data_IF_092297000862
#
_entry.id   IF_092297000862
#
_cell.length_a   1.000
_cell.length_b   1.000
_cell.length_c   1.000
_cell.angle_alpha   90.00
_cell.angle_beta   90.00
_cell.angle_gamma   90.00
#
_symmetry.space_group_name_H-M   'P 1'
#
loop_
_entity.id
_entity.type
_entity.pdbx_description
1 polymer ?
#
# COMPACT_ATOMS: atom_id res chain seq x y z
N UNK A 1 3.02 -11.40 6.96
CA UNK A 1 4.36 -10.40 7.52
C UNK A 1 3.38 -9.56 8.70
N UNK A 2 2.30 -8.59 8.00
CA UNK A 2 1.09 -7.83 8.56
C UNK A 2 0.44 -8.00 9.68
N UNK A 3 -0.21 -9.39 9.44
CA UNK A 3 -1.06 -10.17 10.89
C UNK A 3 -0.38 -10.74 11.79
N UNK A 4 1.04 -10.58 11.75
CA UNK A 4 1.80 -11.55 12.73
C UNK A 4 2.71 -10.25 13.98
N UNK A 5 2.89 -8.80 12.59
CA UNK A 5 3.49 -8.29 13.48
C UNK A 5 2.66 -7.35 14.23
N UNK A 6 0.86 -7.34 13.48
CA UNK A 6 -0.40 -6.54 14.30
C UNK A 6 -0.69 -7.48 15.63
N UNK A 7 -0.53 -8.98 15.58
CA UNK A 7 -0.80 -9.41 16.87
C UNK A 7 0.69 -9.20 17.77
N UNK A 8 1.89 -8.93 17.69
CA UNK A 8 3.11 -9.03 18.37
C UNK A 8 2.84 -7.42 18.91
N UNK A 9 2.03 -6.63 18.60
CA UNK A 9 2.41 -5.29 18.82
C UNK A 9 1.44 -5.42 19.78
N UNK A 10 0.21 -5.78 19.42
CA UNK A 10 -0.67 -6.31 20.54
C UNK A 10 -0.29 -6.34 22.24
N UNK A 11 0.40 -8.14 22.03
CA UNK A 11 1.12 -8.37 22.80
C UNK A 11 2.18 -8.04 23.53
N UNK A 12 3.17 -7.22 23.21
CA UNK A 12 4.12 -5.87 23.52
C UNK A 12 3.59 -4.18 23.59
N UNK A 13 2.45 -4.26 23.85
CA UNK A 13 1.69 -2.89 24.36
C UNK A 13 2.32 -2.34 25.42
N UNK A 14 3.29 -1.56 25.71
CA UNK A 14 4.03 -0.82 26.62
C UNK A 14 3.06 0.04 27.10
N UNK A 15 2.56 1.28 26.11
CA UNK A 15 2.18 2.49 26.46
C UNK A 15 0.98 2.42 26.50
N UNK A 16 0.29 3.64 27.20
CA UNK A 16 -1.05 3.54 27.07
C UNK A 16 -1.42 4.23 25.80
N UNK A 17 -0.98 4.58 24.94
CA UNK A 17 -1.10 4.81 23.88
C UNK A 17 -1.06 3.80 22.52
N UNK A 18 -2.36 3.41 21.44
CA UNK A 18 -2.39 2.52 20.51
C UNK A 18 -1.10 2.45 19.71
N UNK A 19 -0.58 1.40 18.96
CA UNK A 19 0.62 1.10 18.51
C UNK A 19 0.59 1.59 17.20
N UNK A 20 1.22 1.84 16.53
CA UNK A 20 0.31 2.20 15.13
C UNK A 20 1.40 1.64 14.07
N UNK A 21 0.78 0.78 12.53
CA UNK A 21 1.03 -0.17 11.82
C UNK A 21 0.51 0.25 10.67
N UNK A 22 1.68 0.88 9.81
CA UNK A 22 1.26 1.77 8.37
C UNK A 22 1.91 0.53 7.18
N UNK A 23 1.11 1.16 6.56
CA UNK A 23 1.44 -0.24 5.51
C UNK A 23 1.40 0.77 3.91
N UNK A 24 2.38 0.65 2.96
CA UNK A 24 2.49 1.16 1.68
C UNK A 24 1.72 0.84 0.90
N UNK A 25 0.90 1.61 0.41
CA UNK A 25 -0.43 1.19 -0.92
C UNK A 25 0.10 1.90 -1.86
N UNK A 26 -1.17 2.28 -3.08
CA UNK A 26 -0.71 3.11 -3.85
C UNK A 26 -2.54 3.68 -4.42
N UNK A 27 -2.47 4.68 -4.94
CA UNK A 27 -3.84 5.00 -5.67
C UNK A 27 -3.54 3.93 -7.08
N UNK A 28 -2.41 3.03 -7.69
CA UNK A 28 -3.43 2.30 -8.79
C UNK A 28 -4.34 1.24 -8.70
N UNK A 29 -4.32 1.57 -7.00
CA UNK A 29 -5.70 -0.12 -6.88
C UNK A 29 -7.23 0.97 -7.55
N UNK A 30 -6.78 1.47 -7.59
CA UNK A 30 -8.40 2.64 -8.00
C UNK A 30 -9.04 1.92 -9.71
N UNK A 31 -7.32 1.72 -10.35
CA UNK A 31 -7.39 1.43 -11.92
C UNK A 31 -7.48 0.07 -12.09
N UNK A 32 -7.34 -0.73 -10.70
CA UNK A 32 -7.14 -2.68 -11.01
C UNK A 32 -8.92 -3.00 -11.28
N UNK A 33 -8.48 -3.86 -12.85
CA UNK A 33 -9.79 -4.44 -13.35
C UNK A 33 -9.71 -6.03 -13.11
N UNK A 34 -9.34 -6.03 -11.64
CA UNK A 34 -9.46 -7.44 -10.74
C UNK A 34 -10.61 -7.65 -10.99
N UNK A 35 -11.23 -8.71 -11.72
CA UNK A 35 -12.75 -9.18 -11.09
C UNK A 35 -12.40 -10.63 -10.48
N UNK A 36 -13.15 -10.61 -9.15
CA UNK A 36 -13.24 -11.68 -8.69
C UNK A 36 -13.68 -12.99 -9.35
N UNK A 37 -12.76 -13.92 -8.69
CA UNK A 37 -13.80 -15.07 -9.43
C UNK A 37 -15.31 -15.83 -9.14
N UNK A 38 -15.83 -15.79 -9.52
CA UNK A 38 -17.50 -16.57 -8.71
C UNK A 38 -17.19 -17.71 -8.27
N UNK A 39 -16.02 -18.73 -8.82
CA UNK A 39 -15.64 -19.99 -8.54
C UNK A 39 -13.98 -20.05 -8.39
N UNK A 40 -13.50 -20.87 -7.48
CA UNK A 40 -11.81 -21.41 -7.40
C UNK A 40 -11.12 -20.25 -7.28
N UNK A 41 -9.87 -20.45 -7.01
CA UNK A 41 -8.44 -19.76 -5.79
C UNK A 41 -8.60 -18.02 -6.43
N UNK A 42 -8.70 -17.12 -6.03
CA UNK A 42 -7.92 -16.06 -6.52
C UNK A 42 -6.56 -16.09 -6.37
N UNK A 43 -5.46 -16.97 -6.07
CA UNK A 43 -4.48 -17.04 -6.09
C UNK A 43 -3.81 -18.06 -7.08
N UNK A 44 -4.97 -18.58 -8.02
CA UNK A 44 -4.63 -19.58 -8.87
C UNK A 44 -4.72 -18.45 -9.98
N UNK A 45 -6.20 -17.64 -10.09
CA UNK A 45 -5.60 -16.57 -10.87
C UNK A 45 -5.25 -15.23 -10.95
N UNK A 46 -4.20 -15.27 -9.53
CA UNK A 46 -2.96 -14.25 -9.67
C UNK A 46 -1.90 -14.73 -10.38
N UNK A 47 -1.79 -16.07 -10.72
CA UNK A 47 -0.05 -16.72 -10.94
C UNK A 47 -0.85 -17.63 -12.04
N UNK A 48 -1.40 -16.58 -13.15
CA UNK A 48 -1.99 -17.07 -14.22
C UNK A 48 -0.76 -16.53 -15.59
N UNK A 49 0.23 -17.39 -15.95
CA UNK A 49 1.27 -16.69 -16.81
C UNK A 49 0.65 -16.17 -18.06
N UNK A 50 -0.08 -16.56 -18.37
CA UNK A 50 -1.02 -16.49 -19.75
C UNK A 50 -1.89 -15.66 -19.58
N UNK A 51 -1.68 -14.78 -18.62
CA UNK A 51 -2.91 -13.36 -18.33
C UNK A 51 -2.02 -12.53 -17.76
N UNK A 52 -0.52 -12.88 -17.60
CA UNK A 52 0.58 -11.84 -16.94
C UNK A 52 0.04 -10.58 -18.03
N UNK A 53 -0.22 -9.32 -17.40
CA UNK A 53 0.51 -8.20 -17.27
C UNK A 53 1.44 -7.79 -15.96
N UNK A 54 2.22 -7.02 -16.31
CA UNK A 54 2.90 -6.39 -15.37
C UNK A 54 2.20 -5.29 -14.44
N UNK A 55 1.61 -4.36 -15.21
CA UNK A 55 1.09 -3.10 -14.34
C UNK A 55 -0.03 -3.64 -13.56
N UNK A 56 -0.70 -4.07 -14.63
CA UNK A 56 -1.84 -5.19 -14.01
C UNK A 56 -2.01 -5.74 -12.64
N UNK A 57 -1.14 -6.92 -12.88
CA UNK A 57 -1.07 -7.19 -11.70
C UNK A 57 -0.37 -6.39 -10.74
N UNK A 58 0.38 -5.39 -10.75
CA UNK A 58 0.79 -4.26 -9.62
C UNK A 58 -0.50 -4.01 -9.42
N UNK A 59 -1.19 -3.24 -9.91
CA UNK A 59 -2.30 -2.62 -10.08
C UNK A 59 -3.21 -3.96 -9.10
N UNK A 60 -3.44 -4.73 -9.10
CA UNK A 60 -4.67 -6.13 -8.52
C UNK A 60 -3.74 -6.19 -7.30
N UNK A 61 -2.40 -6.35 -7.07
CA UNK A 61 -1.51 -6.59 -6.02
C UNK A 61 -1.76 -5.27 -4.59
N UNK A 62 -2.21 -3.75 -4.87
CA UNK A 62 -2.70 -3.21 -4.57
C UNK A 62 -3.56 -2.91 -4.41
N UNK A 63 -4.40 -3.25 -4.95
CA UNK A 63 -6.28 -3.31 -4.38
C UNK A 63 -6.20 -4.68 -3.46
N UNK A 64 -5.76 -5.48 -3.69
CA UNK A 64 -5.84 -7.00 -2.71
C UNK A 64 -5.20 -6.12 -1.36
N UNK A 65 -4.09 -5.96 -1.10
CA UNK A 65 -3.45 -5.27 -0.27
C UNK A 65 -4.63 -4.64 0.94
N UNK A 66 -5.07 -3.43 -0.20
CA UNK A 66 -6.22 -2.65 0.25
C UNK A 66 -7.41 -3.45 0.81
N UNK A 67 -7.89 -4.04 0.38
CA UNK A 67 -8.95 -5.32 1.05
C UNK A 67 -8.21 -6.04 2.17
N UNK A 68 -6.86 -6.53 1.85
CA UNK A 68 -6.64 -7.36 2.70
C UNK A 68 -6.52 -6.11 4.42
N UNK A 69 -5.97 -5.13 4.14
CA UNK A 69 -5.38 -4.52 5.23
C UNK A 69 -7.28 -4.08 5.78
N UNK A 70 -8.38 -3.49 5.40
CA UNK A 70 -9.69 -3.07 6.05
C UNK A 70 -10.35 -4.60 6.71
N UNK A 71 -10.08 -5.49 6.09
CA UNK A 71 -10.58 -6.67 6.99
C UNK A 71 -9.45 -7.08 8.02
N UNK A 72 -8.25 -6.88 7.91
CA UNK A 72 -7.43 -6.99 9.37
C UNK A 72 -7.94 -5.68 10.27
N UNK A 73 -7.93 -4.42 9.98
CA UNK A 73 -8.36 -3.88 10.57
C UNK A 73 -9.74 -3.85 11.19
N UNK A 74 -10.86 -4.10 10.76
CA UNK A 74 -12.11 -4.47 11.36
C UNK A 74 -12.13 -5.52 12.24
N UNK A 75 -10.92 -6.44 12.22
CA UNK A 75 -10.83 -7.38 13.36
C UNK A 75 -9.82 -7.09 14.52
N UNK A 76 -9.32 -5.70 14.37
CA UNK A 76 -8.08 -5.63 15.71
C UNK A 76 -8.98 -4.01 16.21
N UNK A 77 -9.14 -4.46 17.70
CA UNK A 77 -9.65 -3.01 18.63
C UNK A 77 -8.21 -1.82 17.91
N UNK A 78 -8.62 -0.54 17.69
CA UNK A 78 -8.06 0.52 17.09
C UNK A 78 -7.64 1.13 18.81
N UNK A 79 -7.46 1.08 19.55
CA UNK A 79 -7.30 0.87 20.82
C UNK A 79 -5.94 0.32 21.46
N UNK A 80 -5.97 -0.62 20.65
CA UNK A 80 -4.93 -1.55 20.98
C UNK A 80 -3.68 -1.20 19.59
N UNK A 81 -3.98 -1.26 18.32
CA UNK A 81 -3.20 -1.33 17.09
C UNK A 81 -3.62 -0.32 16.03
N UNK A 82 -3.65 0.79 15.88
CA UNK A 82 -3.99 1.57 14.70
C UNK A 82 -3.46 0.97 13.77
N UNK A 83 -4.23 0.58 12.17
CA UNK A 83 -3.43 -0.25 11.15
C UNK A 83 -3.84 1.09 10.20
N UNK A 84 -3.05 1.95 9.15
CA UNK A 84 -3.43 2.43 7.99
C UNK A 84 -2.69 2.29 6.55
N UNK A 85 -3.32 2.52 5.82
CA UNK A 85 -2.19 2.75 4.55
C UNK A 85 -2.26 4.07 4.06
N UNK A 86 -0.84 4.09 3.43
CA UNK A 86 -0.11 5.48 3.18
C UNK A 86 0.14 5.23 1.65
N UNK A 87 -0.05 6.46 0.76
CA UNK A 87 0.66 6.55 -0.50
C UNK A 87 1.50 7.76 -0.54
N UNK A 88 2.94 6.84 -1.11
CA UNK A 88 4.16 7.84 -1.39
C UNK A 88 3.77 9.18 -2.26
N UNK A 89 2.76 8.70 -3.47
CA UNK A 89 2.62 9.13 -4.12
C UNK A 89 4.40 9.06 -5.72
N UNK A 90 4.00 9.21 -6.76
CA UNK A 90 4.89 8.93 -7.14
C UNK A 90 6.30 9.49 -7.04
N UNK A 91 7.24 8.93 -6.78
CA UNK A 91 8.05 9.40 -6.45
C UNK A 91 9.57 8.98 -6.83
N UNK A 92 10.21 10.13 -7.53
CA UNK A 92 11.50 10.06 -8.26
C UNK A 92 12.27 9.11 -7.18
N UNK A 93 13.90 8.96 -7.76
CA UNK A 93 14.90 8.06 -6.94
C UNK A 93 14.68 6.68 -6.00
N UNK A 94 13.43 6.36 -6.79
CA UNK A 94 13.20 4.95 -6.53
C UNK A 94 13.73 3.87 -7.63
N UNK A 95 14.19 2.92 -6.96
CA UNK A 95 14.26 1.62 -8.41
C UNK A 95 12.62 1.07 -8.53
N UNK A 96 11.64 1.71 -9.08
CA UNK A 96 10.29 1.27 -9.40
C UNK A 96 10.04 1.58 -10.68
N UNK A 97 10.10 0.60 -11.65
CA UNK A 97 9.70 0.14 -12.99
C UNK A 97 11.17 -0.24 -13.10
N UNK A 98 12.39 -0.47 -12.45
CA UNK A 98 13.65 -1.06 -13.26
C UNK A 98 13.45 -2.42 -14.05
N UNK A 99 12.31 -3.31 -13.94
CA UNK A 99 12.04 -4.52 -14.58
C UNK A 99 11.50 -3.96 -15.93
N UNK A 100 11.35 -2.83 -16.09
CA UNK A 100 10.50 -2.28 -17.55
C UNK A 100 11.90 -2.74 -18.76
N UNK A 101 11.56 -3.00 -19.92
CA UNK A 101 12.14 -2.92 -20.69
C UNK A 101 13.05 -1.58 -21.09
N UNK A 102 14.33 -1.52 -21.48
CA UNK A 102 14.87 -0.46 -22.00
C UNK A 102 14.37 1.19 -22.42
N UNK A 103 13.70 0.69 -23.50
CA UNK A 103 12.81 1.33 -24.04
C UNK A 103 11.51 2.72 -22.69
N UNK A 104 10.70 1.80 -22.42
CA UNK A 104 9.89 1.55 -20.94
C UNK A 104 10.54 2.88 -20.41
N UNK A 105 11.84 2.20 -19.68
CA UNK A 105 12.91 3.25 -18.73
C UNK A 105 13.64 4.10 -19.53
N UNK A 106 13.65 4.59 -20.63
CA UNK A 106 13.93 5.56 -21.37
C UNK A 106 13.34 6.62 -21.34
N UNK A 107 11.87 6.45 -21.67
CA UNK A 107 10.74 7.19 -21.36
C UNK A 107 9.86 7.52 -20.04
N UNK A 108 9.76 6.61 -19.53
CA UNK A 108 9.41 6.63 -17.89
C UNK A 108 10.45 7.91 -16.68
N UNK A 109 11.48 7.33 -16.96
CA UNK A 109 12.80 8.08 -16.29
C UNK A 109 12.40 9.99 -16.21
N UNK A 110 12.23 10.22 -17.65
CA UNK A 110 12.30 11.94 -17.63
C UNK A 110 11.25 11.90 -17.01
N UNK A 111 9.97 11.48 -17.44
CA UNK A 111 8.37 11.59 -16.97
C UNK A 111 8.14 11.90 -15.16
N UNK A 112 8.83 10.64 -14.64
CA UNK A 112 9.04 10.44 -13.18
C UNK A 112 9.53 11.08 -12.39
N UNK A 113 10.78 11.78 -13.40
CA UNK A 113 11.54 12.93 -12.80
C UNK A 113 10.73 14.05 -12.62
N UNK A 114 9.72 14.23 -13.61
CA UNK A 114 9.51 15.48 -13.89
C UNK A 114 8.25 15.56 -13.08
N UNK A 115 7.42 14.93 -12.81
CA UNK A 115 5.81 14.63 -12.19
C UNK A 115 5.97 13.97 -11.30
N UNK A 116 7.30 13.38 -10.77
CA UNK A 116 7.33 12.66 -9.08
C UNK A 116 8.04 13.79 -8.21
N UNK A 117 7.93 13.28 -6.81
CA UNK A 117 8.34 13.97 -5.55
C UNK A 117 9.76 13.59 -5.68
N UNK A 118 10.81 14.10 -4.83
CA UNK A 118 11.97 13.70 -4.48
C UNK A 118 11.22 12.07 -3.45
N UNK A 119 12.62 11.33 -3.24
CA UNK A 119 12.60 10.87 -2.53
C UNK A 119 12.13 10.96 -0.74
N UNK A 120 12.92 11.81 -0.25
CA UNK A 120 12.68 12.21 0.97
C UNK A 120 11.37 12.85 1.21
N UNK A 121 10.42 13.61 0.43
CA UNK A 121 9.30 13.95 0.42
C UNK A 121 7.96 12.76 -0.05
N UNK A 122 8.61 11.54 -0.47
CA UNK A 122 7.53 10.23 -0.38
C UNK A 122 7.89 9.68 0.77
N UNK A 123 9.05 9.72 1.30
CA UNK A 123 9.85 9.72 2.94
C UNK A 123 8.22 9.78 3.80
N UNK A 124 8.19 11.28 3.81
CA UNK A 124 7.85 12.68 4.96
C UNK A 124 6.21 11.83 4.79
N UNK A 125 5.66 10.85 4.14
CA UNK A 125 4.29 10.40 3.87
C UNK A 125 4.38 9.05 5.17
N UNK A 126 5.13 8.20 5.31
CA UNK A 126 4.88 7.26 5.89
C UNK A 126 4.80 7.83 7.50
N UNK A 127 6.10 9.06 7.63
CA UNK A 127 6.60 9.27 8.82
C UNK A 127 4.66 9.58 9.28
N UNK A 128 4.09 10.64 8.51
CA UNK A 128 3.03 11.38 8.81
C UNK A 128 1.89 10.59 9.03
N UNK A 129 1.82 9.53 8.26
CA UNK A 129 0.52 8.02 8.59
C UNK A 129 1.08 7.34 10.07
N UNK A 130 2.53 7.25 10.35
CA UNK A 130 2.30 6.81 11.41
C UNK A 130 2.39 7.53 12.48
N UNK A 131 2.83 9.02 12.66
CA UNK A 131 2.87 10.08 13.85
C UNK A 131 1.95 10.53 13.75
N UNK A 132 1.21 11.29 13.25
CA UNK A 132 0.30 12.33 12.82
C UNK A 132 -1.25 12.28 12.77
N UNK A 133 -1.74 10.58 12.21
CA UNK A 133 -2.76 10.49 11.75
C UNK A 133 -3.98 9.92 13.11
N UNK A 134 -3.34 9.45 13.42
CA UNK A 134 -4.33 8.48 15.06
C UNK A 134 -5.12 7.80 14.57
N UNK A 135 -6.23 7.41 15.49
CA UNK A 135 -7.16 6.50 14.88
C UNK A 135 -8.48 6.74 14.44
N UNK A 136 -7.91 7.80 13.59
CA UNK A 136 -9.29 8.76 12.70
C UNK A 136 -8.37 8.01 10.97
N UNK A 137 -7.31 7.50 10.91
CA UNK A 137 -6.61 6.59 9.89
C UNK A 137 -6.91 5.46 9.96
N UNK A 138 -7.82 4.65 11.16
CA UNK A 138 -7.82 3.12 11.28
C UNK A 138 -8.75 2.43 9.97
N UNK A 139 -8.05 1.68 9.69
CA UNK A 139 -9.09 1.08 8.14
C UNK A 139 -8.21 1.51 6.79
N UNK A 140 -8.28 2.57 6.92
CA UNK A 140 -8.42 4.20 5.46
C UNK A 140 -6.76 3.77 4.72
N UNK A 141 -7.49 4.51 3.64
CA UNK A 141 -5.84 4.98 2.92
C UNK A 141 -5.88 6.25 2.71
N UNK A 142 -4.64 6.65 2.58
CA UNK A 142 -4.65 7.77 3.05
C UNK A 142 -4.04 8.07 1.46
N UNK A 143 -4.20 9.32 1.38
CA UNK A 143 -3.61 10.01 -0.19
C UNK A 143 -2.61 11.27 0.57
N UNK A 144 -1.15 11.71 0.00
CA UNK A 144 -0.73 12.51 0.65
C UNK A 144 -1.44 13.68 0.95
N UNK A 145 -1.07 13.79 2.52
CA UNK A 145 -1.72 14.93 3.27
C UNK A 145 -3.06 15.22 2.93
N UNK A 146 -3.95 14.46 3.59
CA UNK A 146 -5.62 14.65 2.94
C UNK A 146 -6.37 13.04 3.73
N UNK A 147 -7.19 13.65 4.48
CA UNK A 147 -8.13 12.40 4.65
C UNK A 147 -9.20 12.35 3.83
N UNK A 148 -9.45 11.07 3.38
CA UNK A 148 -10.75 10.61 2.77
C UNK A 148 -11.36 9.64 3.36
#
# INVERSE_FOLDING_TARGET
>A
MTLLLASLMKEKKRQQQPSVLTVVGSDTMYFSKLRLPTTGSLFHLMDRPDTFDRFQQYMNTKLLLMMFVVELAARVNPADVIINVCNPGLTYGTNLGREANRVARVIMRPVVRALGRPLHVGASVYVHALVMEGIASHGGHRKPWKVC
#
